data_IF_017139315507
#
_entry.id   IF_017139315507
#
_cell.length_a   1.000
_cell.length_b   1.000
_cell.length_c   1.000
_cell.angle_alpha   90.00
_cell.angle_beta   90.00
_cell.angle_gamma   90.00
#
_symmetry.space_group_name_H-M   'P 1'
#
loop_
_entity.id
_entity.type
_entity.pdbx_description
1 polymer ?
#
# COMPACT_ATOMS: atom_id res chain seq x y z
N UNK A 1 -10.50 -13.63 -1.35
CA UNK A 1 -9.36 -12.63 -1.83
C UNK A 1 -8.97 -11.85 -0.07
N UNK A 2 -7.92 -11.12 0.09
CA UNK A 2 -7.52 -10.49 0.93
C UNK A 2 -6.89 -9.26 0.80
N UNK A 3 -7.76 -7.85 0.51
CA UNK A 3 -7.52 -6.51 0.44
C UNK A 3 -6.58 -6.14 1.44
N UNK A 4 -5.17 -5.34 1.94
CA UNK A 4 -4.62 -5.17 1.92
C UNK A 4 -4.43 -3.23 1.83
N UNK A 5 -4.28 -2.34 2.50
CA UNK A 5 -3.96 -1.16 2.40
C UNK A 5 -3.28 -0.62 3.38
N UNK A 6 -1.63 -0.25 3.19
CA UNK A 6 -1.00 -0.58 4.63
C UNK A 6 -0.57 1.04 4.55
N UNK A 7 -0.44 1.91 3.61
CA UNK A 7 -0.67 3.45 3.70
C UNK A 7 -1.90 3.79 3.61
N UNK A 8 -3.26 3.53 4.38
CA UNK A 8 -4.36 3.68 4.34
C UNK A 8 -4.43 5.38 5.01
N UNK A 9 -3.93 5.72 5.71
CA UNK A 9 -4.30 6.75 6.72
C UNK A 9 -2.39 7.65 6.65
N UNK A 10 -3.18 9.12 7.03
CA UNK A 10 -2.01 10.30 7.21
C UNK A 10 -1.89 10.40 9.09
N UNK A 11 -1.98 10.17 9.73
CA UNK A 11 -2.72 9.67 11.06
C UNK A 11 -1.51 9.52 11.73
N UNK A 12 -0.97 11.24 12.13
CA UNK A 12 0.51 10.85 13.27
C UNK A 12 0.00 11.40 14.72
N UNK A 13 -0.09 10.97 15.99
CA UNK A 13 -0.76 11.45 17.01
C UNK A 13 0.23 12.43 17.65
N UNK A 14 -0.65 13.38 18.10
CA UNK A 14 -0.70 14.68 18.39
C UNK A 14 0.79 15.33 19.11
N UNK A 15 0.81 13.95 20.44
CA UNK A 15 1.98 14.18 20.94
C UNK A 15 3.71 14.10 20.31
N UNK A 16 3.07 13.77 18.63
CA UNK A 16 4.31 13.16 18.15
C UNK A 16 5.11 14.70 17.16
N UNK A 17 3.80 15.76 16.98
CA UNK A 17 3.74 17.30 16.81
C UNK A 17 4.09 16.97 15.47
N UNK A 18 3.46 15.95 14.00
CA UNK A 18 3.45 15.70 13.48
C UNK A 18 5.25 15.35 12.38
N UNK A 19 5.41 14.81 13.31
CA UNK A 19 7.05 14.15 12.96
C UNK A 19 7.67 15.19 12.49
N UNK A 20 7.45 16.91 13.09
CA UNK A 20 8.38 18.00 12.79
C UNK A 20 7.47 18.82 11.60
N UNK A 21 6.98 18.17 11.01
CA UNK A 21 6.72 18.59 9.10
C UNK A 21 5.35 19.26 9.09
N UNK A 22 5.28 20.42 8.67
CA UNK A 22 4.54 21.10 8.33
C UNK A 22 3.41 20.61 8.06
N UNK A 23 2.04 21.01 8.05
CA UNK A 23 1.32 20.73 8.16
C UNK A 23 0.85 20.27 6.64
N UNK A 24 0.90 21.01 5.68
CA UNK A 24 1.03 20.89 4.65
C UNK A 24 1.31 19.32 3.74
N UNK A 25 2.96 19.37 3.91
CA UNK A 25 3.71 18.10 4.09
C UNK A 25 3.25 16.95 4.55
N UNK A 26 2.66 17.06 5.74
CA UNK A 26 2.07 16.08 6.39
C UNK A 26 0.79 15.51 5.54
N UNK A 27 0.13 16.03 5.08
CA UNK A 27 -0.98 15.65 4.11
C UNK A 27 -0.80 15.19 2.74
N UNK A 28 0.69 15.57 2.19
CA UNK A 28 0.55 15.08 1.46
C UNK A 28 1.16 13.38 0.81
N UNK A 29 1.32 12.90 0.17
CA UNK A 29 1.26 11.20 -0.50
C UNK A 29 2.87 10.77 0.12
N UNK A 30 3.30 11.76 0.54
CA UNK A 30 4.74 11.16 1.68
C UNK A 30 4.37 10.82 3.06
N UNK A 31 3.16 10.96 3.75
CA UNK A 31 2.83 10.33 4.81
C UNK A 31 1.69 9.27 4.36
N UNK A 32 0.94 8.81 3.51
CA UNK A 32 0.02 8.31 3.29
C UNK A 32 -0.31 8.19 1.43
N UNK A 33 -1.30 6.74 1.06
CA UNK A 33 -1.54 6.57 0.02
C UNK A 33 -2.81 7.64 -0.42
N UNK A 34 -3.14 8.60 -0.91
CA UNK A 34 -4.46 9.55 -1.24
C UNK A 34 -4.89 8.73 -2.13
N UNK A 35 -5.88 8.67 -1.56
CA UNK A 35 -7.57 7.73 -2.04
C UNK A 35 -7.51 6.23 -2.28
N UNK A 36 -5.82 6.01 -1.87
CA UNK A 36 -5.93 4.12 -1.40
C UNK A 36 -7.05 3.63 -0.61
N UNK A 37 -7.27 4.18 0.55
CA UNK A 37 -8.34 3.36 1.53
C UNK A 37 -9.86 3.69 0.71
N UNK A 38 -10.01 4.55 0.71
CA UNK A 38 -11.39 4.63 -0.38
C UNK A 38 -11.55 3.54 -1.03
N UNK A 39 -10.58 3.67 -2.43
CA UNK A 39 -10.54 1.98 -3.28
C UNK A 39 -10.31 1.17 -2.89
N UNK A 40 -9.95 0.81 -1.74
CA UNK A 40 -9.75 -0.38 -1.08
C UNK A 40 -11.11 -0.78 -0.67
N UNK A 41 -11.80 0.02 0.40
CA UNK A 41 -13.34 0.13 0.59
C UNK A 41 -14.13 -0.50 -0.08
N UNK A 42 -14.72 0.44 -1.16
CA UNK A 42 -15.26 -0.09 -2.29
C UNK A 42 -15.16 -1.30 -3.04
N UNK A 43 -13.75 -1.45 -2.77
CA UNK A 43 -13.08 -3.12 -3.76
C UNK A 43 -13.76 -4.11 -2.48
N UNK A 44 -13.41 -3.59 -1.38
CA UNK A 44 -13.87 -4.50 -0.43
C UNK A 44 -15.29 -5.00 -0.63
N UNK A 45 -16.16 -3.85 -0.25
CA UNK A 45 -17.89 -3.67 -0.86
C UNK A 45 -17.98 -4.98 -1.90
N UNK A 46 -17.71 -4.70 -3.06
CA UNK A 46 -17.74 -5.18 -4.49
C UNK A 46 -17.49 -6.27 -4.08
N UNK A 47 -16.57 -7.11 -3.75
CA UNK A 47 -15.81 -8.26 -3.94
C UNK A 47 -16.96 -9.08 -2.93
N UNK A 48 -16.82 -8.38 -1.85
CA UNK A 48 -17.17 -9.57 -0.16
C UNK A 48 -15.41 -9.54 0.27
N UNK A 49 -14.84 -8.98 0.38
CA UNK A 49 -13.67 -9.43 0.60
C UNK A 49 -12.87 -8.97 1.98
N UNK A 50 -12.40 -9.29 2.82
CA UNK A 50 -12.03 -8.55 4.06
C UNK A 50 -10.44 -7.33 3.78
N UNK A 51 -10.79 -6.31 4.45
CA UNK A 51 -9.90 -5.31 4.10
C UNK A 51 -9.02 -5.26 5.04
N UNK A 52 -7.73 -5.17 5.63
CA UNK A 52 -6.93 -5.39 6.76
C UNK A 52 -6.56 -3.50 6.20
N UNK A 53 -6.40 -2.66 6.57
CA UNK A 53 -5.86 -1.09 6.73
C UNK A 53 -5.26 -0.82 8.19
N UNK A 54 -4.69 0.04 7.30
CA UNK A 54 -3.23 0.65 8.63
C UNK A 54 -4.07 1.94 8.99
N UNK A 55 -4.33 2.32 10.34
CA UNK A 55 -4.86 3.26 10.63
C UNK A 55 -3.80 4.52 11.31
N UNK A 56 -2.24 3.96 11.10
CA UNK A 56 -1.40 5.56 11.27
C UNK A 56 -0.61 5.56 9.91
N UNK A 57 0.16 6.78 9.80
CA UNK A 57 1.07 7.14 8.72
C UNK A 57 2.31 6.45 8.74
N UNK A 58 2.88 6.14 7.22
CA UNK A 58 3.74 5.37 6.75
C UNK A 58 4.90 6.37 7.26
N UNK A 59 4.60 7.33 8.14
CA UNK A 59 5.74 8.08 8.71
C UNK A 59 5.98 7.62 10.13
N UNK A 60 5.55 6.98 10.59
CA UNK A 60 5.57 6.26 11.97
C UNK A 60 6.17 5.06 11.58
N UNK A 61 5.70 4.48 10.90
CA UNK A 61 6.47 2.86 11.03
C UNK A 61 5.83 2.45 9.37
N UNK A 62 6.63 2.28 8.10
CA UNK A 62 6.28 1.70 7.09
C UNK A 62 5.93 0.31 7.12
N UNK A 63 4.26 -0.19 6.64
CA UNK A 63 3.95 -1.30 6.80
C UNK A 63 4.32 -2.15 6.04
N UNK A 64 4.60 -1.59 4.68
CA UNK A 64 5.46 -2.44 3.59
C UNK A 64 6.84 -2.28 3.85
N UNK A 65 7.65 -1.97 4.40
CA UNK A 65 9.09 -2.04 4.26
C UNK A 65 9.48 -3.32 5.11
N UNK A 66 10.60 -3.72 4.47
CA UNK A 66 11.22 -5.02 6.59
C UNK A 66 11.94 -4.13 7.11
N UNK A 67 11.45 -4.18 8.50
CA UNK A 67 11.98 -3.26 9.64
C UNK A 67 13.35 -2.94 9.39
N UNK A 68 14.47 -3.86 8.79
CA UNK A 68 15.66 -3.92 8.38
C UNK A 68 15.58 -2.31 7.10
N UNK A 69 14.89 -2.35 6.42
CA UNK A 69 15.06 -1.46 5.14
C UNK A 69 15.28 -0.10 6.18
N UNK A 70 16.62 0.99 5.18
CA UNK A 70 16.67 1.79 5.75
C UNK A 70 15.52 3.23 5.61
N UNK A 71 14.52 2.72 5.23
CA UNK A 71 13.31 3.53 4.86
C UNK A 71 11.79 2.73 5.71
N UNK A 72 12.32 1.98 6.61
CA UNK A 72 11.14 1.48 7.65
C UNK A 72 10.79 2.22 8.19
N UNK A 73 11.80 3.81 8.80
CA UNK A 73 11.00 4.70 9.61
C UNK A 73 11.89 5.43 8.87
N UNK A 74 11.18 6.58 8.01
CA UNK A 74 12.25 7.42 7.47
C UNK A 74 12.55 8.79 7.63
N UNK A 75 13.85 8.95 7.96
CA UNK A 75 14.25 10.25 8.36
C UNK A 75 13.61 11.36 6.98
N UNK A 76 13.55 10.54 5.40
CA UNK A 76 13.65 11.70 5.06
C UNK A 76 12.53 10.89 3.42
N UNK A 77 11.71 11.72 2.92
CA UNK A 77 10.22 11.20 2.29
C UNK A 77 11.03 11.86 0.71
N UNK A 78 11.08 11.39 0.12
CA UNK A 78 10.83 12.13 -1.52
C UNK A 78 11.53 13.82 -1.14
N UNK A 79 11.61 14.65 -1.06
CA UNK A 79 12.49 16.18 -1.06
C UNK A 79 12.16 16.45 0.21
N UNK A 80 11.21 15.69 1.29
CA UNK A 80 10.49 16.26 2.50
C UNK A 80 11.70 15.64 3.48
N UNK A 81 12.37 16.35 4.33
CA UNK A 81 13.00 15.78 5.48
C UNK A 81 11.79 15.67 6.75
N UNK A 82 11.85 14.53 7.38
CA UNK A 82 10.94 14.09 8.45
C UNK A 82 11.75 14.67 9.78
N UNK A 83 12.09 15.81 10.71
CA UNK A 83 12.71 15.34 11.87
C UNK A 83 12.79 14.94 13.05
N UNK A 84 11.08 14.59 12.97
CA UNK A 84 10.88 13.24 14.38
C UNK A 84 11.27 11.73 14.24
N UNK A 85 11.88 12.04 12.79
CA UNK A 85 12.54 10.51 12.28
C UNK A 85 14.14 10.46 12.36
N UNK A 86 14.57 11.48 12.85
CA UNK A 86 15.94 11.65 12.80
C UNK A 86 16.42 11.07 13.97
N UNK A 87 17.47 10.47 14.40
CA UNK A 87 17.99 9.78 15.26
C UNK A 87 17.56 9.09 16.67
N UNK A 88 16.45 8.57 16.24
CA UNK A 88 15.45 7.50 16.71
C UNK A 88 16.68 6.77 17.72
N UNK A 89 15.92 6.51 19.41
CA UNK A 89 16.70 5.53 19.93
C UNK A 89 16.11 4.47 19.78
N UNK A 90 16.79 3.55 19.96
CA UNK A 90 16.67 1.97 20.04
C UNK A 90 15.21 1.87 20.45
N UNK A 91 14.57 1.99 21.68
CA UNK A 91 13.55 2.07 22.46
C UNK A 91 12.42 2.81 21.84
N UNK A 92 12.45 3.72 21.14
CA UNK A 92 11.53 4.52 20.35
C UNK A 92 11.38 3.45 18.97
N UNK A 93 12.01 2.87 18.40
CA UNK A 93 12.01 2.38 17.32
C UNK A 93 11.35 1.31 17.37
N UNK A 94 11.57 0.01 18.59
CA UNK A 94 11.04 -0.66 18.94
C UNK A 94 9.75 -0.85 19.57
N UNK A 95 9.81 0.55 20.38
CA UNK A 95 8.20 0.40 20.71
C UNK A 95 7.39 1.14 19.19
N UNK A 96 7.53 1.40 18.44
CA UNK A 96 7.05 1.76 16.89
C UNK A 96 7.10 0.22 16.10
N UNK A 97 7.77 -0.56 16.20
CA UNK A 97 7.89 -1.91 15.67
C UNK A 97 6.35 -2.90 16.53
N UNK A 98 6.66 -2.65 17.40
CA UNK A 98 5.74 -3.57 18.46
C UNK A 98 4.49 -3.21 18.43
N UNK A 99 3.75 -1.92 18.55
CA UNK A 99 2.80 -1.01 18.41
C UNK A 99 1.84 -1.19 17.62
N UNK A 100 2.74 -1.26 16.48
CA UNK A 100 2.23 -0.89 15.14
C UNK A 100 2.77 -2.15 13.72
N UNK A 101 3.70 -2.61 13.62
CA UNK A 101 4.44 -3.03 12.63
C UNK A 101 4.13 -4.94 13.01
N UNK A 102 3.90 -4.94 14.15
CA UNK A 102 4.15 -5.99 14.82
C UNK A 102 2.24 -7.08 14.41
N UNK A 103 1.66 -5.62 15.24
CA UNK A 103 0.10 -6.05 15.13
C UNK A 103 -0.45 -6.57 13.88
N UNK A 104 0.25 -5.42 13.10
CA UNK A 104 -0.60 -5.64 11.94
C UNK A 104 0.09 -6.81 11.30
N UNK A 105 0.85 -6.95 10.82
CA UNK A 105 1.15 -8.30 10.13
C UNK A 105 0.72 -9.61 11.39
N UNK A 106 1.25 -9.57 12.18
CA UNK A 106 0.13 -10.91 13.09
C UNK A 106 -1.31 -10.85 12.56
N UNK A 107 -1.86 -9.60 12.68
CA UNK A 107 -3.43 -9.63 12.05
C UNK A 107 -3.69 -10.52 10.76
N UNK A 108 -2.45 -10.19 9.57
CA UNK A 108 -2.90 -10.08 8.38
C UNK A 108 -2.52 -11.70 8.40
N UNK A 109 -1.57 -12.17 9.13
CA UNK A 109 -0.84 -13.70 9.04
C UNK A 109 -1.91 -14.51 9.59
N UNK A 110 -2.28 -14.18 10.81
CA UNK A 110 -3.79 -14.98 11.12
C UNK A 110 -5.04 -15.11 10.33
N UNK A 111 -5.32 -13.68 9.21
CA UNK A 111 -6.43 -13.66 8.49
C UNK A 111 -6.25 -14.84 7.44
N UNK A 112 -4.77 -14.93 6.78
CA UNK A 112 -4.50 -15.65 5.89
C UNK A 112 -4.31 -17.56 6.26
N UNK A 113 -3.48 -17.17 7.43
CA UNK A 113 -3.95 -18.43 8.31
C UNK A 113 -5.09 -19.53 7.93
N UNK A 114 -6.23 -18.94 8.68
CA UNK A 114 -7.30 -19.30 9.09
C UNK A 114 -8.00 -19.72 7.53
N UNK A 115 -8.05 -18.83 6.95
CA UNK A 115 -8.49 -19.05 5.52
C UNK A 115 -8.19 -20.21 4.59
N UNK A 116 -6.74 -20.43 4.67
CA UNK A 116 -5.96 -21.43 4.41
C UNK A 116 -6.28 -22.95 5.22
N UNK A 117 -6.28 -22.71 5.98
CA UNK A 117 -7.00 -23.75 7.46
C UNK A 117 -8.29 -24.36 6.68
N UNK A 118 -9.34 -23.40 6.47
CA UNK A 118 -10.62 -23.72 5.81
C UNK A 118 -10.20 -23.74 4.75
N UNK A 119 -9.74 -24.06 3.65
CA UNK A 119 -9.57 -24.67 2.54
C UNK A 119 -10.40 -23.34 1.50
N UNK A 120 -10.47 -22.20 1.68
CA UNK A 120 -11.27 -20.93 1.59
C UNK A 120 -9.89 -20.59 0.58
N UNK A 121 -10.07 -20.66 -1.22
CA UNK A 121 -9.36 -20.13 -2.27
C UNK A 121 -8.88 -18.75 -1.83
N UNK A 122 -7.58 -18.39 -2.08
CA UNK A 122 -7.04 -16.71 -1.33
C UNK A 122 -6.22 -15.99 -2.49
N UNK A 123 -6.58 -14.81 -2.64
CA UNK A 123 -5.45 -14.14 -3.83
C UNK A 123 -5.39 -12.93 -2.04
N UNK A 124 -4.10 -12.01 -2.51
CA UNK A 124 -3.65 -10.51 -1.35
C UNK A 124 -3.13 -10.01 -2.40
N UNK A 125 -4.10 -8.88 -2.30
CA UNK A 125 -4.23 -8.11 -2.83
C UNK A 125 -3.87 -6.37 -2.46
N UNK A 126 -2.88 -5.67 -2.71
CA UNK A 126 -2.15 -4.53 -2.07
C UNK A 126 -2.77 -3.63 -2.83
N UNK A 127 -3.27 -2.58 -2.02
CA UNK A 127 -4.14 -1.25 -2.51
C UNK A 127 -3.23 -0.17 -2.32
N UNK A 128 -2.74 0.47 -3.04
CA UNK A 128 -2.10 1.71 -3.21
C UNK A 128 -2.01 2.73 -4.27
N UNK A 129 -1.77 4.02 -3.94
CA UNK A 129 -1.92 5.01 -5.13
C UNK A 129 0.01 6.05 -4.96
N UNK A 130 -0.47 6.01 -5.96
CA UNK A 130 1.50 7.10 -6.47
C UNK A 130 1.41 8.42 -6.83
N UNK A 131 1.75 9.34 -6.41
CA UNK A 131 1.85 10.63 -6.83
C UNK A 131 2.00 10.84 -8.32
N UNK A 132 1.30 12.24 -9.22
CA UNK A 132 1.25 12.10 -10.63
C UNK A 132 3.02 12.94 -11.15
N UNK A 133 3.47 13.41 -9.68
CA UNK A 133 4.73 14.14 -10.04
C UNK A 133 6.00 13.74 -9.02
N UNK A 134 6.86 13.27 -9.49
CA UNK A 134 8.27 12.66 -8.10
C UNK A 134 9.64 13.15 -8.44
N UNK A 135 9.84 13.51 -7.85
CA UNK A 135 11.13 14.45 -7.56
C UNK A 135 10.81 15.44 -8.90
N UNK A 136 10.08 16.52 -9.04
CA UNK A 136 9.62 17.17 -10.06
C UNK A 136 9.27 16.69 -11.72
N UNK A 137 9.35 14.84 -11.88
CA UNK A 137 9.36 14.31 -12.99
C UNK A 137 7.88 13.94 -12.71
N UNK A 138 6.99 14.19 -13.95
CA UNK A 138 5.74 13.70 -14.54
C UNK A 138 5.62 11.85 -14.59
N UNK A 139 4.78 11.62 -14.27
CA UNK A 139 4.50 10.11 -14.41
C UNK A 139 2.94 10.14 -15.01
N UNK A 140 3.79 9.49 -16.68
CA UNK A 140 2.59 9.16 -17.16
C UNK A 140 1.58 8.16 -17.36
N UNK A 141 2.16 7.08 -16.28
CA UNK A 141 1.08 5.56 -16.14
C UNK A 141 0.24 6.36 -15.35
N UNK A 142 -1.02 5.87 -15.33
CA UNK A 142 -2.11 5.90 -14.77
C UNK A 142 -2.41 5.11 -13.69
N UNK A 143 -2.22 3.37 -13.94
CA UNK A 143 -2.00 2.83 -13.14
C UNK A 143 -0.63 2.04 -13.30
N UNK A 144 -0.28 1.16 -12.22
CA UNK A 144 0.51 0.11 -12.20
C UNK A 144 0.01 -1.78 -11.90
N UNK A 145 0.20 -2.48 -12.06
CA UNK A 145 0.29 -3.74 -11.20
C UNK A 145 1.55 -4.75 -10.86
N UNK A 146 1.98 -4.96 -9.87
CA UNK A 146 2.97 -4.97 -8.92
C UNK A 146 3.37 -6.34 -8.91
N UNK A 147 4.21 -7.67 -9.33
CA UNK A 147 4.04 -8.50 -8.73
C UNK A 147 5.49 -9.53 -8.58
N UNK A 148 6.03 -10.37 -8.18
CA UNK A 148 7.23 -11.16 -8.16
C UNK A 148 6.58 -12.36 -9.01
N UNK A 149 5.20 -13.19 -7.92
CA UNK A 149 5.40 -14.51 -8.95
C UNK A 149 4.17 -14.64 -9.43
N UNK A 150 3.01 -13.86 -9.37
CA UNK A 150 1.68 -13.84 -9.85
C UNK A 150 1.59 -13.09 -11.19
N UNK A 151 2.54 -13.49 -12.03
CA UNK A 151 2.61 -12.99 -13.33
C UNK A 151 1.21 -13.20 -14.80
N UNK A 152 0.61 -14.24 -14.35
CA UNK A 152 -0.63 -14.71 -15.32
C UNK A 152 -1.70 -13.73 -14.59
N UNK A 153 -2.17 -13.58 -13.21
CA UNK A 153 -2.83 -13.14 -12.42
C UNK A 153 -2.56 -10.84 -12.69
N UNK A 154 -1.60 -10.67 -12.85
CA UNK A 154 -1.13 -9.27 -12.90
C UNK A 154 -1.53 -9.11 -14.56
N UNK A 155 -1.04 -10.05 -15.34
CA UNK A 155 -1.71 -10.06 -16.64
C UNK A 155 -3.26 -10.02 -17.54
N UNK A 156 -3.84 -10.69 -16.40
CA UNK A 156 -5.18 -10.31 -16.78
C UNK A 156 -5.78 -9.01 -16.14
N UNK A 157 -5.36 -8.62 -15.00
CA UNK A 157 -5.68 -7.29 -14.16
C UNK A 157 -5.25 -6.12 -15.76
N UNK A 158 -3.86 -6.39 -15.83
CA UNK A 158 -3.38 -5.39 -16.49
C UNK A 158 -4.76 -5.42 -17.98
N UNK A 159 -4.50 -6.60 -18.75
CA UNK A 159 -5.49 -6.86 -19.59
C UNK A 159 -6.47 -5.92 -19.70
N UNK A 160 -7.54 -6.22 -18.16
CA UNK A 160 -8.33 -5.98 -18.44
C UNK A 160 -8.72 -4.15 -18.23
N UNK A 161 -7.60 -3.66 -17.61
CA UNK A 161 -7.41 -2.20 -17.43
C UNK A 161 -7.14 -1.51 -18.72
N UNK A 162 -6.87 -2.07 -20.04
CA UNK A 162 -6.39 -1.73 -21.16
C UNK A 162 -7.78 -1.66 -22.21
N UNK A 163 -8.30 -2.30 -21.57
CA UNK A 163 -9.83 -2.76 -22.47
C UNK A 163 -10.54 -0.95 -22.44
N UNK A 164 -10.71 -0.66 -21.15
CA UNK A 164 -11.14 0.46 -20.78
C UNK A 164 -9.92 2.16 -21.39
N UNK A 165 -8.93 1.68 -22.32
CA UNK A 165 -7.76 2.34 -22.93
C UNK A 165 -7.02 3.27 -22.37
N UNK A 166 -6.50 2.44 -21.17
CA UNK A 166 -5.93 3.18 -19.88
C UNK A 166 -4.49 2.68 -20.09
N UNK A 167 -3.56 3.67 -19.93
CA UNK A 167 -1.97 2.99 -19.89
C UNK A 167 -1.68 3.20 -18.96
N UNK A 168 -1.13 1.49 -18.70
CA UNK A 168 -1.08 0.87 -17.26
C UNK A 168 0.31 -0.24 -17.72
N UNK A 169 0.63 -0.60 -16.90
CA UNK A 169 2.02 -1.33 -16.65
C UNK A 169 2.11 -2.52 -15.91
N UNK A 170 3.06 -3.37 -16.00
CA UNK A 170 3.17 -4.23 -15.07
C UNK A 170 4.64 -4.01 -14.33
N UNK A 171 5.03 -4.04 -13.45
CA UNK A 171 6.10 -3.40 -12.39
C UNK A 171 6.58 -2.16 -12.57
N UNK A 172 5.78 -1.45 -12.63
CA UNK A 172 5.97 -0.03 -12.76
C UNK A 172 4.50 0.88 -12.04
N UNK A 173 4.92 2.17 -11.69
CA UNK A 173 6.37 2.79 -11.83
C UNK A 173 7.09 2.03 -10.34
N UNK A 174 7.38 1.27 -9.75
CA UNK A 174 7.56 0.52 -9.02
C UNK A 174 7.73 -0.99 -9.36
N UNK A 175 9.05 -1.69 -8.71
CA UNK A 175 9.22 -2.95 -8.89
C UNK A 175 9.14 -3.38 -7.53
N UNK A 176 8.84 -4.52 -6.90
CA UNK A 176 8.13 -5.41 -6.15
C UNK A 176 10.02 -6.06 -5.41
N UNK A 177 10.72 -5.79 -4.59
CA UNK A 177 12.03 -6.10 -4.11
C UNK A 177 11.87 -6.85 -2.87
N UNK A 178 12.09 -7.64 -2.25
CA UNK A 178 12.00 -8.69 -0.79
C UNK A 178 13.01 -7.55 0.08
N UNK A 179 13.91 -6.86 -0.24
CA UNK A 179 14.46 -6.22 1.07
C UNK A 179 14.13 -4.67 0.84
N UNK A 180 13.38 -4.44 -0.03
CA UNK A 180 11.90 -3.11 0.44
C UNK A 180 10.56 -3.40 0.27
N UNK A 181 10.36 -4.52 0.32
CA UNK A 181 8.73 -4.80 0.16
C UNK A 181 8.64 -5.90 1.16
N UNK A 182 7.39 -6.05 1.80
CA UNK A 182 6.67 -7.09 2.65
C UNK A 182 5.58 -7.92 2.36
N UNK A 183 4.19 -7.22 1.95
CA UNK A 183 3.31 -7.57 1.61
C UNK A 183 3.32 -9.05 0.75
N UNK A 184 4.01 -8.59 -0.07
CA UNK A 184 3.78 -9.38 -1.57
C UNK A 184 4.52 -10.75 -1.09
N UNK A 185 5.99 -10.12 -1.11
CA UNK A 185 6.82 -11.39 -0.43
C UNK A 185 6.37 -11.75 0.62
N UNK A 186 6.19 -11.63 1.76
CA UNK A 186 6.01 -12.40 2.93
C UNK A 186 4.17 -12.97 3.03
N UNK A 187 3.61 -12.28 2.65
CA UNK A 187 1.90 -12.87 2.79
C UNK A 187 1.18 -13.07 1.75
N UNK A 188 2.18 -12.95 0.69
CA UNK A 188 1.64 -14.16 -0.59
C UNK A 188 2.82 -14.87 -1.15
N UNK A 189 3.95 -14.60 -1.90
CA UNK A 189 4.97 -15.58 -2.26
C UNK A 189 5.16 -16.67 -1.48
N UNK A 190 5.59 -16.48 -0.23
CA UNK A 190 6.40 -17.16 0.93
C UNK A 190 4.97 -17.93 1.29
N UNK A 191 3.69 -18.13 0.85
CA UNK A 191 2.56 -18.71 1.54
C UNK A 191 1.75 -19.23 -0.04
N UNK A 192 2.91 -19.30 -1.51
CA UNK A 192 1.97 -19.87 -2.27
C UNK A 192 0.82 -19.45 -2.51
N UNK A 193 0.65 -18.39 -2.08
CA UNK A 193 -0.63 -17.71 -3.14
C UNK A 193 -0.22 -16.70 -3.91
N UNK A 194 -1.46 -16.22 -4.91
CA UNK A 194 -1.39 -15.53 -5.87
C UNK A 194 -1.51 -13.74 -5.00
N UNK A 195 0.01 -13.14 -5.70
CA UNK A 195 -0.32 -11.98 -4.82
C UNK A 195 -0.06 -11.03 -5.47
N UNK A 196 -0.72 -9.58 -5.61
CA UNK A 196 -0.52 -8.24 -6.48
C UNK A 196 -0.13 -6.72 -5.76
N UNK A 197 0.25 -6.26 -6.21
CA UNK A 197 0.34 -4.93 -5.52
C UNK A 197 -0.51 -3.46 -6.57
N UNK A 198 -1.82 -3.15 -6.61
CA UNK A 198 -1.98 -2.33 -7.16
C UNK A 198 -1.87 -0.66 -6.97
N UNK A 199 -1.29 -0.46 -7.74
CA UNK A 199 -0.81 1.42 -7.43
C UNK A 199 -1.74 1.81 -8.81
N UNK A 200 -2.49 2.49 -7.86
CA UNK A 200 -3.37 3.96 -9.18
C UNK A 200 -2.27 5.19 -8.43
N UNK A 201 -2.39 5.99 -9.67
CA UNK A 201 -2.40 7.32 -9.25
C UNK A 201 -3.07 8.22 -9.06
N UNK A 202 -3.10 8.71 -7.77
CA UNK A 202 -3.58 9.65 -7.16
C UNK A 202 -4.52 11.08 -7.70
N UNK A 203 -3.65 11.43 -8.42
CA UNK A 203 -4.67 12.18 -9.30
C UNK A 203 -6.56 11.71 -9.47
N UNK A 204 -6.71 10.70 -9.82
CA UNK A 204 -7.69 9.82 -10.15
C UNK A 204 -8.49 9.34 -9.12
N UNK A 205 -8.11 9.54 -8.33
CA UNK A 205 -8.73 9.29 -6.82
C UNK A 205 -9.12 10.30 -5.93
N UNK A 206 -9.16 11.51 -6.54
CA UNK A 206 -9.61 12.74 -5.49
C UNK A 206 -11.15 12.77 -4.90
N UNK A 207 -11.95 11.80 -5.75
CA UNK A 207 -13.35 12.49 -5.87
C UNK A 207 -14.27 10.92 -5.24
N UNK A 208 -14.81 10.83 -4.82
CA UNK A 208 -15.98 9.74 -4.50
C UNK A 208 -16.16 8.93 -5.87
N UNK A 209 -16.55 9.71 -6.97
CA UNK A 209 -17.00 9.18 -8.26
C UNK A 209 -16.08 8.33 -8.91
N UNK A 210 -14.71 9.54 -8.86
CA UNK A 210 -13.41 8.73 -9.61
C UNK A 210 -13.09 7.70 -9.01
N UNK A 211 -13.25 6.71 -7.43
CA UNK A 211 -13.31 5.99 -6.80
C UNK A 211 -13.73 5.20 -7.39
N UNK A 212 -15.42 5.19 -7.16
CA UNK A 212 -16.40 4.09 -7.81
C UNK A 212 -15.88 4.00 -8.59
N UNK A 213 -15.19 4.80 -10.06
CA UNK A 213 -14.81 4.70 -11.14
C UNK A 213 -14.06 3.77 -11.59
N UNK A 214 -12.92 3.86 -10.72
CA UNK A 214 -11.41 2.85 -10.90
C UNK A 214 -12.29 1.58 -9.97
N UNK A 215 -12.96 1.34 -9.36
CA UNK A 215 -13.31 0.28 -8.56
C UNK A 215 -14.36 -0.54 -9.60
N UNK A 216 -15.35 0.28 -10.73
CA UNK A 216 -16.03 -0.83 -11.64
C UNK A 216 -15.21 -1.27 -12.65
N UNK A 217 -13.76 -0.42 -12.90
CA UNK A 217 -12.76 -1.44 -14.03
C UNK A 217 -11.36 -2.43 -13.13
N UNK A 218 -11.53 -2.17 -12.18
CA UNK A 218 -10.73 -3.26 -11.35
C UNK A 218 -11.35 -4.76 -11.35
N UNK A 219 -12.14 -4.44 -10.52
CA UNK A 219 -13.32 -5.39 -9.69
C UNK A 219 -13.57 -6.79 -10.25
N UNK A 220 -13.58 -6.05 -11.78
CA UNK A 220 -14.49 -7.71 -12.64
C UNK A 220 -13.07 -8.66 -12.98
N UNK A 221 -11.74 -8.40 -12.62
CA UNK A 221 -10.53 -8.88 -12.98
C UNK A 221 -9.68 -9.30 -12.12
N UNK A 222 -10.20 -8.39 -10.83
CA UNK A 222 -9.57 -9.27 -9.26
C UNK A 222 -10.48 -10.75 -8.62
#
# INVERSE_FOLDING_TARGET
MVLVCEHASRHIPLELQRXGLXQAAAEEHIAWDIGALALAEELSRRLDAPLLAAGYSRLLIDLNRPLEAPDSIPPHSEIYPVPGNRELSETVRRYRQDCLFHPFHQRLTQLLGERQAAGVPTRVVGVHSFTPVYHGRPRPLVAGVLYRNAGAYAGRILDGLRRHGLEVAGNQPYAIDPAEDTTVPVHGDARGLEAVLLEIRNDGLRTPDAVSAWAERLYPWL
#
